data_IF_119273380656
#
_entry.id   IF_119273380656
#
_cell.length_a   1.000
_cell.length_b   1.000
_cell.length_c   1.000
_cell.angle_alpha   90.00
_cell.angle_beta   90.00
_cell.angle_gamma   90.00
#
_symmetry.space_group_name_H-M   'P 1'
#
loop_
_entity.id
_entity.type
_entity.pdbx_description
1 polymer ?
#
# COMPACT_ATOMS: atom_id res chain seq x y z
N UNK A 1 21.76 29.40 42.73
CA UNK A 1 21.71 28.21 42.08
C UNK A 1 20.40 29.29 41.63
N UNK A 2 20.58 29.71 39.89
CA UNK A 2 19.67 30.11 39.74
C UNK A 2 19.49 29.43 37.93
N UNK A 3 18.12 29.15 38.02
CA UNK A 3 18.08 28.48 36.73
C UNK A 3 16.59 29.05 36.16
N UNK A 4 17.26 29.80 35.28
CA UNK A 4 15.95 30.31 33.94
C UNK A 4 14.76 29.44 33.51
N UNK A 5 13.60 29.65 33.21
CA UNK A 5 12.93 29.15 32.74
C UNK A 5 12.89 29.12 31.41
N UNK A 6 13.33 28.04 30.33
CA UNK A 6 13.03 28.11 29.21
C UNK A 6 11.94 28.63 28.19
N UNK A 7 12.42 29.66 27.40
CA UNK A 7 11.68 30.25 26.38
C UNK A 7 11.13 28.97 24.83
N UNK A 8 10.00 28.47 25.78
CA UNK A 8 9.63 27.69 24.33
C UNK A 8 9.65 28.88 22.89
N UNK A 9 10.12 28.41 21.85
CA UNK A 9 9.95 28.94 20.37
C UNK A 9 8.65 28.90 20.34
N UNK A 10 7.60 29.77 19.77
CA UNK A 10 6.77 29.73 19.31
C UNK A 10 7.16 28.33 17.64
N UNK A 11 5.98 27.58 17.50
CA UNK A 11 6.14 26.98 16.59
C UNK A 11 5.65 27.92 15.25
N UNK A 12 6.58 28.44 14.41
CA UNK A 12 6.81 29.25 13.01
C UNK A 12 5.23 28.54 12.51
N UNK A 13 4.01 29.21 12.29
CA UNK A 13 2.85 29.17 11.98
C UNK A 13 3.31 29.24 10.53
N UNK A 14 2.66 28.31 9.18
CA UNK A 14 3.39 28.35 8.19
C UNK A 14 2.16 29.08 7.93
N UNK A 15 2.12 30.53 7.93
CA UNK A 15 1.03 31.33 6.37
C UNK A 15 1.11 30.82 5.63
N UNK A 16 0.11 29.89 4.89
CA UNK A 16 -0.25 29.92 3.62
C UNK A 16 -0.80 30.93 3.06
N UNK A 17 -0.05 31.49 2.50
CA UNK A 17 -0.08 33.04 1.56
C UNK A 17 -1.15 32.28 0.91
N UNK A 18 -2.16 32.85 1.18
CA UNK A 18 -3.49 32.98 -0.10
C UNK A 18 -3.06 34.01 -1.03
N UNK A 19 -2.43 33.54 -1.75
CA UNK A 19 -2.24 33.76 -3.02
C UNK A 19 -3.25 33.60 -4.27
N UNK A 20 -3.98 34.40 -4.27
CA UNK A 20 -5.14 34.28 -5.20
C UNK A 20 -4.75 34.86 -6.67
N UNK A 21 -3.55 33.50 -7.32
CA UNK A 21 -3.14 33.86 -8.83
C UNK A 21 -4.31 33.87 -9.58
N UNK A 22 -4.98 34.91 -10.11
CA UNK A 22 -5.58 34.78 -11.14
C UNK A 22 -5.22 35.03 -12.02
N UNK A 23 -4.52 33.92 -12.81
CA UNK A 23 -4.38 33.36 -13.79
C UNK A 23 -5.52 33.57 -14.78
N UNK A 24 -5.34 34.02 -16.35
CA UNK A 24 -6.72 33.88 -16.85
C UNK A 24 -7.21 32.09 -17.08
N UNK A 25 -8.51 31.96 -16.62
CA UNK A 25 -8.53 30.78 -16.91
C UNK A 25 -9.28 30.47 -18.11
N UNK A 26 -7.74 29.61 -18.76
CA UNK A 26 -7.99 29.03 -19.63
C UNK A 26 -9.21 27.77 -20.14
N UNK A 27 -9.56 27.69 -21.31
CA UNK A 27 -10.69 26.97 -21.58
C UNK A 27 -10.09 25.54 -21.73
N UNK A 28 -10.00 24.36 -21.23
CA UNK A 28 -9.41 23.28 -21.31
C UNK A 28 -10.15 22.78 -23.19
N UNK A 29 -8.90 22.20 -23.72
CA UNK A 29 -9.06 21.32 -25.10
C UNK A 29 -9.75 20.15 -24.68
N UNK A 30 -10.24 19.48 -26.04
CA UNK A 30 -10.75 18.30 -26.17
C UNK A 30 -9.38 17.49 -25.81
N UNK A 31 -8.52 17.55 -26.00
CA UNK A 31 -7.22 16.31 -25.92
C UNK A 31 -6.88 17.35 -23.89
N UNK A 32 -7.32 17.83 -23.38
CA UNK A 32 -7.36 18.23 -21.89
C UNK A 32 -8.26 17.59 -21.11
N UNK A 33 -9.24 17.23 -21.61
CA UNK A 33 -11.18 16.73 -21.26
C UNK A 33 -10.35 15.15 -21.24
N UNK A 34 -9.89 14.48 -22.92
CA UNK A 34 -9.72 13.22 -22.49
C UNK A 34 -8.45 12.88 -21.93
N UNK A 35 -7.41 13.36 -21.43
CA UNK A 35 -6.53 13.69 -20.64
C UNK A 35 -6.96 13.24 -18.73
N UNK A 36 -8.04 14.42 -18.77
CA UNK A 36 -8.31 14.30 -17.14
C UNK A 36 -9.21 13.05 -17.22
N UNK A 37 -10.02 12.68 -18.22
CA UNK A 37 -11.34 11.54 -18.18
C UNK A 37 -10.64 10.33 -17.94
N UNK A 38 -9.34 10.13 -18.39
CA UNK A 38 -8.22 8.89 -18.53
C UNK A 38 -7.79 8.87 -17.17
N UNK A 39 -7.32 10.05 -16.63
CA UNK A 39 -7.07 10.06 -14.87
C UNK A 39 -7.81 9.68 -14.20
N UNK A 40 -9.44 10.08 -14.52
CA UNK A 40 -10.35 9.88 -13.54
C UNK A 40 -10.56 8.23 -13.41
N UNK A 41 -10.35 7.45 -14.58
CA UNK A 41 -10.96 5.89 -14.69
C UNK A 41 -9.96 5.53 -14.48
N UNK A 42 -8.59 5.71 -14.24
CA UNK A 42 -7.91 5.27 -13.56
C UNK A 42 -7.43 5.32 -12.54
N UNK A 43 -8.03 6.14 -11.82
CA UNK A 43 -8.16 6.45 -10.36
C UNK A 43 -9.41 5.66 -9.50
N UNK A 44 -10.58 5.71 -10.53
CA UNK A 44 -11.25 4.87 -10.05
C UNK A 44 -11.36 3.53 -10.17
N UNK A 45 -10.60 3.05 -11.06
CA UNK A 45 -10.45 2.00 -11.03
C UNK A 45 -9.67 1.34 -9.59
N UNK A 46 -8.27 2.41 -9.91
CA UNK A 46 -7.36 1.94 -8.03
C UNK A 46 -8.36 1.90 -7.11
N UNK A 47 -8.98 2.95 -6.58
CA UNK A 47 -10.23 2.78 -5.79
C UNK A 47 -10.94 1.61 -6.08
N UNK A 48 -11.47 1.03 -6.89
CA UNK A 48 -12.03 -0.19 -7.04
C UNK A 48 -11.46 -1.49 -6.74
N UNK A 49 -10.36 -1.38 -6.88
CA UNK A 49 -9.03 -2.52 -6.49
C UNK A 49 -9.49 -2.42 -5.28
N UNK A 50 -8.87 -1.26 -4.76
CA UNK A 50 -8.68 -1.66 -3.09
C UNK A 50 -9.71 -1.56 -2.29
N UNK A 51 -10.54 -1.09 -2.36
CA UNK A 51 -11.73 -1.34 -1.86
C UNK A 51 -12.96 -3.04 -2.03
N UNK A 52 -12.31 -3.51 -3.07
CA UNK A 52 -12.29 -5.43 -3.04
C UNK A 52 -11.38 -5.93 -1.77
N UNK A 53 -12.41 -7.14 -1.47
CA UNK A 53 -11.36 -7.69 -0.28
C UNK A 53 -10.94 -8.53 -1.38
N UNK A 54 -9.56 -8.89 -1.03
CA UNK A 54 -8.28 -9.77 -1.53
C UNK A 54 -9.25 -11.08 -1.85
N UNK A 55 -8.91 -11.58 -3.05
CA UNK A 55 -9.14 -13.31 -2.93
C UNK A 55 -8.28 -14.02 -3.24
N UNK A 56 -7.30 -14.65 -1.94
CA UNK A 56 -6.06 -15.45 -2.23
C UNK A 56 -6.49 -16.80 -2.68
N UNK A 57 -5.26 -17.31 -2.97
CA UNK A 57 -5.36 -19.13 -3.55
C UNK A 57 -5.70 -20.05 -2.44
N UNK A 58 -6.02 -20.84 -2.22
CA UNK A 58 -6.77 -22.22 -1.32
C UNK A 58 -4.91 -22.70 -1.09
N UNK A 59 -4.49 -22.74 0.58
CA UNK A 59 -3.68 -23.35 0.94
C UNK A 59 -2.52 -23.90 0.06
N UNK A 60 -3.18 -25.10 -0.18
CA UNK A 60 -2.42 -25.77 -1.34
C UNK A 60 -2.11 -25.48 -1.99
N UNK A 61 -2.51 -24.62 -3.26
CA UNK A 61 -2.28 -24.03 -4.09
C UNK A 61 -0.63 -22.83 -3.78
N UNK A 62 -1.37 -22.08 -2.75
CA UNK A 62 -0.07 -20.91 -2.17
C UNK A 62 1.37 -21.68 -1.74
N UNK A 63 1.07 -22.91 -0.98
CA UNK A 63 2.13 -23.64 -0.66
C UNK A 63 2.81 -24.31 -1.98
N UNK A 64 2.57 -24.77 -2.80
CA UNK A 64 2.89 -24.98 -4.40
C UNK A 64 3.63 -24.23 -4.85
N UNK A 65 3.47 -22.93 -4.66
CA UNK A 65 3.68 -21.68 -5.39
C UNK A 65 4.71 -21.05 -4.57
N UNK A 66 4.66 -21.03 -3.34
CA UNK A 66 6.38 -20.66 -2.87
C UNK A 66 7.31 -21.90 -2.84
N UNK A 67 6.60 -23.06 -2.58
CA UNK A 67 7.75 -23.85 -3.11
C UNK A 67 8.36 -24.14 -4.45
N UNK A 68 7.71 -23.98 -5.55
CA UNK A 68 8.04 -24.05 -6.52
C UNK A 68 8.90 -22.46 -6.60
N UNK A 69 8.47 -21.26 -5.84
CA UNK A 69 10.05 -20.15 -6.29
C UNK A 69 11.10 -20.66 -5.60
N UNK A 70 11.04 -20.95 -4.19
CA UNK A 70 12.31 -21.82 -3.60
C UNK A 70 13.18 -20.56 -3.27
N UNK A 71 12.49 -19.66 -2.63
CA UNK A 71 13.18 -18.41 -2.39
C UNK A 71 13.24 -17.95 -0.64
N UNK A 72 12.15 -19.11 -0.07
CA UNK A 72 12.38 -18.85 1.51
C UNK A 72 12.18 -19.67 1.74
N UNK A 73 13.27 -20.45 2.99
CA UNK A 73 13.11 -21.33 4.11
C UNK A 73 12.50 -21.21 5.30
N UNK A 74 12.20 -20.33 5.66
CA UNK A 74 11.83 -19.15 6.76
C UNK A 74 10.95 -18.15 7.25
N UNK A 75 10.28 -18.17 8.19
CA UNK A 75 9.15 -17.29 7.92
C UNK A 75 9.99 -15.75 8.16
N UNK A 76 11.11 -15.71 9.06
CA UNK A 76 11.79 -14.74 8.62
C UNK A 76 11.73 -13.96 7.20
N UNK A 77 12.64 -14.74 6.36
CA UNK A 77 12.49 -14.90 5.27
C UNK A 77 11.53 -14.19 3.92
N UNK A 78 10.64 -15.29 4.68
CA UNK A 78 9.24 -14.38 3.92
C UNK A 78 8.59 -12.73 4.47
N UNK A 79 8.58 -12.74 5.89
CA UNK A 79 8.67 -11.32 5.83
C UNK A 79 9.42 -10.46 5.60
N UNK A 80 10.97 -10.66 6.04
CA UNK A 80 12.08 -9.83 4.83
C UNK A 80 11.34 -9.08 3.40
N UNK A 81 10.30 -10.67 2.44
CA UNK A 81 10.22 -10.38 1.10
C UNK A 81 9.01 -9.54 1.54
N UNK A 82 8.26 -9.80 1.93
CA UNK A 82 6.72 -9.01 2.35
C UNK A 82 7.48 -7.64 2.50
N UNK A 83 7.82 -7.01 3.35
CA UNK A 83 8.56 -5.88 3.72
C UNK A 83 9.26 -5.49 2.83
N UNK A 84 9.99 -5.97 1.46
CA UNK A 84 10.75 -5.18 0.95
C UNK A 84 9.86 -4.50 -0.11
N UNK A 85 8.25 -5.23 -0.26
CA UNK A 85 7.19 -4.88 -1.15
C UNK A 85 7.62 -5.38 -2.59
N UNK A 86 8.42 -6.47 -3.18
CA UNK A 86 8.87 -6.19 -4.58
C UNK A 86 7.80 -7.28 -4.97
N UNK A 87 6.95 -7.04 -6.07
CA UNK A 87 6.80 -7.63 -7.34
C UNK A 87 5.70 -8.99 -6.82
N UNK A 88 5.17 -8.50 -5.73
CA UNK A 88 4.10 -9.60 -4.79
C UNK A 88 3.08 -10.29 -6.12
N UNK A 89 2.49 -11.58 -5.92
CA UNK A 89 1.66 -11.71 -6.50
C UNK A 89 0.08 -11.33 -5.23
N UNK A 90 -0.72 -10.68 -6.02
CA UNK A 90 -1.82 -10.30 -5.73
C UNK A 90 -2.89 -11.69 -5.12
N UNK A 91 -2.61 -12.85 -5.53
CA UNK A 91 -3.35 -13.91 -4.95
C UNK A 91 -2.32 -14.41 -3.81
N UNK A 92 -1.27 -14.20 -3.49
CA UNK A 92 -0.79 -14.92 -1.72
C UNK A 92 -0.63 -13.77 -0.61
N UNK A 93 -1.31 -14.09 -0.26
CA UNK A 93 -1.30 -13.67 1.33
C UNK A 93 -0.26 -13.01 2.06
N UNK A 94 -0.17 -12.03 2.73
CA UNK A 94 1.28 -11.44 3.55
C UNK A 94 1.47 -12.25 4.71
N UNK A 95 0.46 -12.38 5.29
CA UNK A 95 0.06 -13.50 6.36
C UNK A 95 -0.47 -14.67 6.25
N UNK A 96 0.45 -15.50 5.58
CA UNK A 96 -0.79 -16.44 5.37
C UNK A 96 -0.98 -17.25 6.79
N UNK A 97 -0.39 -17.27 7.96
CA UNK A 97 -0.82 -17.87 9.27
C UNK A 97 -2.19 -17.58 9.50
N UNK A 98 -2.02 -16.40 9.49
CA UNK A 98 -2.87 -15.46 10.06
C UNK A 98 -4.63 -15.94 9.19
N UNK A 99 -4.49 -16.04 7.96
CA UNK A 99 -5.66 -15.93 6.96
C UNK A 99 -5.96 -17.25 6.56
N UNK A 100 -4.95 -18.33 6.53
CA UNK A 100 -5.54 -19.84 6.64
C UNK A 100 -5.85 -20.21 7.93
N UNK A 101 -5.15 -19.66 8.97
CA UNK A 101 -5.51 -19.58 10.69
C UNK A 101 -7.01 -19.29 10.55
N UNK A 102 -7.46 -18.45 10.47
CA UNK A 102 -8.74 -17.99 10.38
C UNK A 102 -9.65 -19.00 9.67
N UNK A 103 -9.25 -19.77 8.50
CA UNK A 103 -10.13 -20.97 7.88
C UNK A 103 -9.67 -22.04 7.99
N UNK A 104 -8.94 -22.96 9.78
CA UNK A 104 -8.72 -23.93 10.03
C UNK A 104 -7.92 -24.13 8.89
N UNK A 105 -7.19 -23.83 8.27
CA UNK A 105 -5.85 -24.65 6.56
C UNK A 105 -4.58 -24.88 7.38
N UNK A 106 -4.55 -23.74 8.30
CA UNK A 106 -2.77 -23.96 8.24
C UNK A 106 -2.31 -24.81 9.09
N UNK A 107 -0.87 -25.33 8.42
CA UNK A 107 -0.30 -26.39 8.94
C UNK A 107 0.56 -26.00 9.96
N UNK A 108 1.10 -24.56 10.03
CA UNK A 108 2.45 -24.17 9.94
C UNK A 108 3.70 -24.40 8.82
N UNK A 109 4.94 -23.27 9.10
CA UNK A 109 5.78 -23.06 8.16
C UNK A 109 6.16 -24.04 8.08
N UNK A 110 6.50 -25.14 8.82
CA UNK A 110 7.14 -26.38 7.68
C UNK A 110 6.53 -26.89 6.46
N UNK A 111 4.98 -26.42 6.43
CA UNK A 111 4.11 -26.96 5.18
C UNK A 111 4.33 -26.06 4.12
N UNK A 112 4.64 -24.58 4.41
CA UNK A 112 3.98 -23.58 3.87
C UNK A 112 5.46 -22.88 2.76
#
# INVERSE_FOLDING_TARGET
>A
GSRAPGRRRPHRACQLAAGSSEGPLVPLGEDDYLLLHRAQLMEQHRQSILRRTPRFLPFEECCRWVQAMGQWDSQEEWEEWVASGEKRNPYIPSRPQEYYGKLGKWRGWAFF
#
